data_IF_759969834750
#
_entry.id   IF_759969834750
#
_cell.length_a   1.000
_cell.length_b   1.000
_cell.length_c   1.000
_cell.angle_alpha   90.00
_cell.angle_beta   90.00
_cell.angle_gamma   90.00
#
_symmetry.space_group_name_H-M   'P 1'
#
loop_
_entity.id
_entity.type
_entity.pdbx_description
1 polymer ?
#
# COMPACT_ATOMS: atom_id res chain seq x y z
N UNK A 1 7.27 6.56 -6.73
CA UNK A 1 6.27 6.38 -7.59
C UNK A 1 6.32 4.85 -8.15
N UNK A 2 5.39 3.81 -8.29
CA UNK A 2 5.44 2.07 -7.99
C UNK A 2 4.91 2.48 -9.90
N UNK A 3 5.92 0.83 -10.08
CA UNK A 3 5.91 1.18 -11.92
C UNK A 3 4.12 0.48 -12.12
N UNK A 4 3.75 1.30 -12.88
CA UNK A 4 2.47 0.92 -13.18
C UNK A 4 1.97 -0.31 -13.92
N UNK A 5 1.36 -1.01 -13.33
CA UNK A 5 0.97 -2.78 -13.71
C UNK A 5 -0.86 -3.28 -13.07
N UNK A 6 -1.36 -4.05 -13.72
CA UNK A 6 -2.56 -4.29 -13.65
C UNK A 6 -3.06 -5.07 -12.27
N UNK A 7 -1.67 -6.03 -11.89
CA UNK A 7 -1.79 -6.63 -10.59
C UNK A 7 -1.56 -5.73 -9.26
N UNK A 8 -0.93 -4.70 -9.61
CA UNK A 8 -0.10 -3.58 -8.37
C UNK A 8 -2.09 -2.90 -8.10
N UNK A 9 -2.51 -2.61 -9.18
CA UNK A 9 -4.04 -1.84 -9.20
C UNK A 9 -5.30 -2.31 -9.10
N UNK A 10 -5.33 -3.75 -9.06
CA UNK A 10 -5.81 -4.86 -8.62
C UNK A 10 -5.85 -5.00 -7.12
N UNK A 11 -4.73 -4.89 -6.71
CA UNK A 11 -4.13 -5.50 -5.09
C UNK A 11 -4.36 -4.32 -4.15
N UNK A 12 -4.54 -3.41 -4.56
CA UNK A 12 -4.98 -1.73 -3.71
C UNK A 12 -6.54 -1.52 -4.50
N UNK A 13 -6.86 -1.51 -5.16
CA UNK A 13 -8.14 -1.77 -5.36
C UNK A 13 -9.39 -2.84 -4.45
N UNK A 14 -8.51 -3.69 -4.69
CA UNK A 14 -8.70 -5.08 -3.60
C UNK A 14 -8.59 -5.05 -2.08
N UNK A 15 -7.90 -3.85 -1.63
CA UNK A 15 -7.69 -3.90 -0.22
C UNK A 15 -8.35 -2.64 0.11
N UNK A 16 -8.56 -1.62 -0.82
CA UNK A 16 -9.75 -0.87 -0.53
C UNK A 16 -10.88 -1.45 -0.30
N UNK A 17 -11.36 -1.74 -0.84
CA UNK A 17 -12.91 -2.88 -0.96
C UNK A 17 -12.99 -3.75 0.24
N UNK A 18 -11.88 -4.35 0.32
CA UNK A 18 -11.77 -5.12 1.93
C UNK A 18 -11.71 -3.63 3.10
N UNK A 19 -11.21 -3.15 3.53
CA UNK A 19 -11.30 -1.77 4.03
C UNK A 19 -13.00 -1.06 4.01
N UNK A 20 -13.81 -1.16 3.24
CA UNK A 20 -14.85 -0.70 3.40
C UNK A 20 -15.93 -2.38 4.05
N UNK A 21 -15.46 -3.13 3.85
CA UNK A 21 -16.34 -4.12 4.69
C UNK A 21 -15.90 -3.96 6.17
N UNK A 22 -16.41 -5.22 6.85
CA UNK A 22 -16.36 -5.30 8.07
C UNK A 22 -14.91 -6.01 7.78
N UNK A 23 -13.74 -5.09 8.38
CA UNK A 23 -12.52 -5.59 8.82
C UNK A 23 -12.34 -4.57 9.96
N UNK A 24 -11.46 -5.17 10.62
CA UNK A 24 -10.82 -4.13 11.72
C UNK A 24 -9.40 -3.31 11.26
N UNK A 25 -9.15 -2.27 11.70
CA UNK A 25 -8.40 -1.42 11.13
C UNK A 25 -7.43 -0.94 12.38
N UNK A 26 -6.45 -0.96 12.22
CA UNK A 26 -5.84 -0.13 13.41
C UNK A 26 -4.36 -0.32 13.34
N UNK A 27 -3.88 1.30 13.22
CA UNK A 27 -2.88 2.02 12.87
C UNK A 27 -1.70 0.94 13.55
N UNK A 28 -1.68 0.77 14.88
CA UNK A 28 -0.48 0.64 15.60
C UNK A 28 -0.36 -0.91 15.21
N UNK A 29 -0.80 -1.67 14.96
CA UNK A 29 -1.30 -3.02 14.62
C UNK A 29 -0.42 -3.54 13.14
N UNK A 30 0.88 -4.05 13.16
CA UNK A 30 1.58 -4.16 12.19
C UNK A 30 0.74 -5.04 11.03
N UNK A 31 -0.34 -5.61 11.31
CA UNK A 31 -1.27 -6.77 10.29
C UNK A 31 -2.34 -6.16 9.86
N UNK A 32 -2.80 -4.72 10.69
CA UNK A 32 -3.90 -4.08 10.56
C UNK A 32 -3.96 -2.91 9.94
N UNK A 33 -2.65 -2.16 10.03
CA UNK A 33 -2.43 -0.79 9.28
C UNK A 33 -2.43 -0.90 7.67
N UNK A 34 -2.03 0.26 7.36
CA UNK A 34 -2.15 0.97 5.77
C UNK A 34 -1.07 -0.05 4.88
N UNK A 35 0.00 -0.65 5.43
CA UNK A 35 0.68 -1.65 4.40
C UNK A 35 0.38 -2.88 5.17
N UNK A 36 0.21 -3.00 6.56
CA UNK A 36 -0.41 -4.67 6.95
C UNK A 36 -1.65 -4.91 5.70
N UNK A 37 -2.69 -4.21 5.88
CA UNK A 37 -3.90 -4.47 4.83
C UNK A 37 -3.16 -4.87 3.11
N UNK A 38 -2.51 -3.98 2.91
CA UNK A 38 -2.12 -4.38 1.54
C UNK A 38 -1.18 -5.57 1.50
N UNK A 39 -0.02 -5.67 2.09
CA UNK A 39 0.49 -7.19 2.66
C UNK A 39 -0.10 -8.73 2.67
N UNK A 40 -1.55 -8.72 3.94
CA UNK A 40 -2.50 -9.09 3.88
C UNK A 40 -2.86 -9.52 2.26
N UNK A 41 -3.48 -8.82 1.38
CA UNK A 41 -4.22 -8.56 0.02
C UNK A 41 -3.09 -9.34 -0.90
N UNK A 42 -1.83 -9.17 -0.63
CA UNK A 42 -0.71 -9.37 -1.92
C UNK A 42 -0.26 -11.20 -1.49
N UNK A 43 -0.09 -11.46 -0.15
CA UNK A 43 0.49 -12.34 0.15
C UNK A 43 -0.12 -13.35 0.76
N UNK A 44 -1.85 -13.14 1.16
CA UNK A 44 -2.93 -14.05 1.80
C UNK A 44 -2.61 -14.14 2.84
N UNK A 45 -1.29 -13.70 3.54
CA UNK A 45 -1.06 -14.10 5.05
C UNK A 45 -2.34 -13.68 5.73
N UNK A 46 -2.38 -14.57 7.09
CA UNK A 46 -3.55 -13.56 7.87
C UNK A 46 -2.34 -12.58 8.65
N UNK A 47 -3.27 -11.44 9.32
CA UNK A 47 -2.68 -10.51 9.74
C UNK A 47 -2.39 -10.84 11.54
N UNK A 48 -2.16 -12.06 11.85
CA UNK A 48 -1.70 -12.22 13.16
C UNK A 48 -0.10 -12.76 12.21
N UNK A 49 -0.17 -13.52 11.57
CA UNK A 49 1.24 -14.03 11.13
C UNK A 49 2.45 -12.22 10.20
N UNK A 50 1.36 -11.86 10.00
CA UNK A 50 2.07 -10.58 9.71
C UNK A 50 2.13 -10.07 10.41
N UNK A 51 1.69 -9.36 11.79
CA UNK A 51 2.08 -8.59 12.37
C UNK A 51 3.27 -9.30 14.01
N UNK A 52 3.27 -10.75 14.02
CA UNK A 52 4.44 -11.61 14.51
C UNK A 52 5.70 -11.39 13.94
N UNK A 53 5.48 -11.35 12.35
CA UNK A 53 6.93 -11.67 11.36
C UNK A 53 7.23 -9.54 11.61
N UNK A 54 6.33 -9.11 11.52
CA UNK A 54 6.78 -7.74 11.68
C UNK A 54 7.53 -7.17 13.11
N UNK A 55 7.06 -8.17 14.24
CA UNK A 55 7.82 -7.97 15.77
C UNK A 55 9.17 -8.69 15.79
N UNK A 56 9.97 -9.21 14.48
CA UNK A 56 10.99 -9.94 14.94
C UNK A 56 11.90 -8.31 14.75
N UNK A 57 11.88 -7.61 14.07
CA UNK A 57 12.36 -6.25 14.11
C UNK A 57 11.81 -5.32 14.87
N UNK A 58 12.51 -3.80 15.61
CA UNK A 58 11.57 -2.44 15.79
C UNK A 58 10.91 -2.15 14.74
N UNK A 59 9.86 -1.22 14.94
CA UNK A 59 9.72 -0.05 13.94
C UNK A 59 8.50 -0.46 12.97
N UNK A 60 7.79 0.44 12.45
CA UNK A 60 6.84 0.46 11.60
C UNK A 60 7.02 0.32 10.29
N UNK A 61 6.35 0.09 9.11
CA UNK A 61 6.70 0.06 7.84
C UNK A 61 8.08 0.59 7.09
N UNK A 62 7.57 1.95 7.60
CA UNK A 62 8.85 2.85 7.01
C UNK A 62 10.18 2.91 7.40
N UNK A 63 10.13 2.79 9.08
CA UNK A 63 11.39 2.07 9.33
C UNK A 63 12.15 0.88 8.63
N UNK A 64 10.94 -0.39 8.91
CA UNK A 64 11.34 -1.78 8.19
C UNK A 64 11.38 -1.73 6.48
N UNK A 65 10.98 -0.60 5.66
CA UNK A 65 11.74 -0.89 4.58
C UNK A 65 13.13 -0.22 4.43
N UNK A 66 12.83 0.50 5.15
CA UNK A 66 14.42 1.58 5.16
C UNK A 66 15.78 0.67 5.18
N UNK A 67 15.31 -0.20 6.01
CA UNK A 67 16.15 -1.53 7.19
C UNK A 67 16.20 -2.74 6.16
N UNK A 68 15.64 -2.39 5.22
CA UNK A 68 15.08 -4.33 4.33
C UNK A 68 16.30 -4.29 4.25
N UNK A 69 16.92 -5.50 3.83
CA UNK A 69 17.63 -6.53 3.17
C UNK A 69 17.18 -8.28 2.99
N UNK A 70 17.36 -8.38 1.84
CA UNK A 70 16.78 -9.43 1.77
C UNK A 70 17.30 -10.97 2.22
N UNK A 71 18.77 -10.86 2.33
CA UNK A 71 19.48 -11.81 2.69
C UNK A 71 19.65 -11.75 4.55
N UNK A 72 18.66 -10.98 5.19
CA UNK A 72 18.87 -10.69 6.34
C UNK A 72 18.36 -11.62 7.60
N UNK A 73 17.58 -12.80 7.17
CA UNK A 73 16.36 -13.78 7.81
C UNK A 73 15.19 -13.96 8.16
N UNK A 74 15.20 -12.40 8.80
CA UNK A 74 13.73 -11.73 9.04
C UNK A 74 12.98 -11.55 8.00
N UNK A 75 11.40 -12.64 8.92
CA UNK A 75 10.12 -12.98 7.88
C UNK A 75 9.51 -12.05 7.23
N UNK A 76 9.55 -10.64 7.73
CA UNK A 76 8.81 -9.11 7.36
C UNK A 76 9.70 -8.83 5.65
N UNK A 77 10.88 -9.01 5.93
CA UNK A 77 11.41 -9.37 4.51
C UNK A 77 10.77 -9.98 3.28
N UNK A 78 10.80 -10.78 3.05
CA UNK A 78 9.68 -11.87 2.51
C UNK A 78 8.62 -11.44 1.99
N UNK A 79 7.92 -10.41 2.96
CA UNK A 79 6.71 -9.97 2.95
C UNK A 79 7.03 -8.66 1.94
N UNK A 80 7.99 -7.43 2.43
CA UNK A 80 8.28 -6.75 1.54
C UNK A 80 9.20 -6.80 0.12
N UNK A 81 9.79 -8.14 -0.19
CA UNK A 81 10.02 -8.86 -1.46
C UNK A 81 8.97 -8.83 -2.51
N UNK A 82 7.62 -9.13 -1.97
CA UNK A 82 6.67 -9.66 -2.39
C UNK A 82 6.20 -8.71 -2.97
N UNK A 83 6.14 -7.48 -1.80
CA UNK A 83 5.71 -6.38 -2.40
C UNK A 83 6.51 -5.31 -3.58
N UNK A 84 7.47 -5.63 -3.47
CA UNK A 84 8.60 -5.07 -4.53
C UNK A 84 8.50 -5.44 -5.78
N UNK A 85 8.37 -7.24 -5.74
CA UNK A 85 7.88 -7.86 -7.04
C UNK A 85 6.85 -7.67 -7.26
N UNK A 86 5.45 -6.93 -7.17
CA UNK A 86 4.52 -6.64 -7.52
C UNK A 86 4.82 -5.25 -8.18
N UNK A 87 5.83 -4.96 -7.96
CA UNK A 87 6.38 -3.69 -8.65
C UNK A 87 5.93 -1.75 -8.05
N UNK A 88 5.97 -2.21 -6.60
CA UNK A 88 6.14 -0.85 -5.50
C UNK A 88 7.96 -1.12 -5.54
N UNK A 89 8.25 0.41 -5.18
CA UNK A 89 9.63 0.43 -4.66
C UNK A 89 9.49 0.97 -2.97
N UNK A 90 10.70 1.00 -2.35
CA UNK A 90 10.40 0.80 -1.27
C UNK A 90 9.97 1.99 -0.52
N UNK A 91 10.23 2.96 -1.14
CA UNK A 91 9.66 4.90 -1.04
C UNK A 91 8.02 4.55 -1.02
N UNK A 92 7.63 4.37 -2.34
CA UNK A 92 5.93 3.36 -1.73
C UNK A 92 5.47 2.52 -0.76
N UNK A 93 6.02 2.02 -0.56
CA UNK A 93 5.72 1.60 0.96
C UNK A 93 5.55 2.49 2.52
N UNK A 94 6.81 2.95 2.09
CA UNK A 94 6.93 4.10 3.32
C UNK A 94 5.54 5.11 3.41
N UNK A 95 5.45 5.60 2.16
CA UNK A 95 4.48 6.57 1.79
C UNK A 95 2.65 6.22 1.83
N UNK A 96 2.89 4.75 1.33
CA UNK A 96 1.59 4.14 2.19
C UNK A 96 1.11 3.75 3.59
N UNK A 97 2.40 4.00 4.42
CA UNK A 97 2.60 3.70 5.94
C UNK A 97 1.96 5.37 6.33
N UNK A 98 2.63 6.49 5.63
CA UNK A 98 2.30 8.14 6.39
C UNK A 98 1.12 8.10 5.85
N UNK A 99 0.76 7.85 4.51
CA UNK A 99 -0.31 8.30 3.19
C UNK A 99 0.33 9.52 3.07
N UNK A 100 1.41 9.75 2.03
CA UNK A 100 2.07 10.60 2.09
C UNK A 100 2.96 11.39 0.88
N UNK A 101 2.55 10.22 -0.15
CA UNK A 101 2.77 10.45 -1.67
C UNK A 101 2.92 11.92 -2.62
N UNK A 102 3.25 12.45 -2.73
CA UNK A 102 2.79 14.30 -3.08
C UNK A 102 2.22 13.98 -4.05
N UNK A 103 2.22 12.87 -5.23
CA UNK A 103 1.56 12.64 -6.78
C UNK A 103 0.04 12.37 -6.21
N UNK A 104 0.07 11.53 -5.36
CA UNK A 104 -1.55 10.65 -4.95
C UNK A 104 -2.10 11.73 -3.76
N UNK A 105 -1.28 12.42 -3.31
CA UNK A 105 -2.26 13.44 -2.55
C UNK A 105 -2.32 14.82 -3.57
N UNK A 106 -1.38 15.12 -4.36
CA UNK A 106 -2.29 16.14 -5.55
C UNK A 106 -3.50 15.61 -5.97
N UNK A 107 -3.97 14.47 -6.10
CA UNK A 107 -5.03 14.28 -7.24
C UNK A 107 -6.07 13.77 -5.97
N UNK A 108 -6.21 13.55 -4.93
CA UNK A 108 -7.05 13.59 -3.36
C UNK A 108 -7.37 15.41 -3.73
N UNK A 109 -6.90 16.08 -3.36
CA UNK A 109 -7.20 17.57 -3.71
C UNK A 109 -7.77 17.82 -4.87
N UNK A 110 -7.48 17.68 -6.06
CA UNK A 110 -7.81 17.84 -7.25
C UNK A 110 -9.36 17.19 -7.14
N UNK A 111 -10.02 16.02 -6.72
CA UNK A 111 -10.92 15.25 -6.92
C UNK A 111 -12.13 15.78 -5.78
N UNK A 112 -11.42 15.85 -4.32
CA UNK A 112 -12.27 16.04 -3.68
C UNK A 112 -12.59 17.49 -2.78
N UNK A 113 -11.72 18.37 -3.40
CA UNK A 113 -11.48 19.66 -2.93
C UNK A 113 -11.33 19.43 -1.75
N UNK A 114 -10.85 18.87 -1.31
CA UNK A 114 -10.40 18.56 0.44
C UNK A 114 -8.91 19.50 0.66
N UNK A 115 -8.60 20.50 1.05
CA UNK A 115 -7.91 21.46 2.11
C UNK A 115 -7.32 21.28 2.62
N UNK A 116 -7.33 19.93 3.26
CA UNK A 116 -6.04 19.36 4.22
C UNK A 116 -5.08 18.56 4.15
N UNK A 117 -4.14 19.57 4.71
CA UNK A 117 -2.54 19.53 4.27
C UNK A 117 -2.06 17.76 3.95
N UNK A 118 -2.54 17.23 4.99
CA UNK A 118 -2.32 15.59 4.66
C UNK A 118 -3.80 14.37 5.22
N UNK A 119 -3.45 13.69 4.78
CA UNK A 119 -4.28 12.72 5.24
C UNK A 119 -4.35 11.83 6.30
N UNK A 120 -5.37 11.35 7.35
CA UNK A 120 -5.08 10.54 8.46
C UNK A 120 -4.61 9.53 8.41
N UNK A 121 -3.60 8.91 8.51
CA UNK A 121 -3.23 7.49 8.51
C UNK A 121 -3.78 6.54 9.28
N UNK A 122 -4.58 7.09 10.80
CA UNK A 122 -5.13 6.59 11.35
C UNK A 122 -7.16 6.31 11.58
N UNK A 123 -7.05 7.15 10.42
CA UNK A 123 -8.59 7.36 10.04
C UNK A 123 -8.47 6.11 8.57
N UNK A 124 -9.17 5.09 8.76
CA UNK A 124 -9.58 4.20 7.79
C UNK A 124 -9.98 4.72 6.30
N UNK A 125 -10.96 5.59 6.01
CA UNK A 125 -12.03 6.10 5.08
C UNK A 125 -10.72 6.67 4.79
N UNK A 126 -9.56 7.81 5.06
CA UNK A 126 -8.41 8.31 4.29
C UNK A 126 -7.18 7.16 3.73
N UNK A 127 -7.48 6.15 4.20
CA UNK A 127 -6.20 5.29 3.58
C UNK A 127 -7.49 4.44 2.49
N UNK A 128 -8.50 4.17 2.67
CA UNK A 128 -9.41 3.56 1.54
C UNK A 128 -9.25 4.89 -0.33
N UNK A 129 -9.91 6.21 0.37
CA UNK A 129 -9.23 7.57 -0.26
C UNK A 129 -8.08 7.29 -0.92
N UNK A 130 -7.37 7.37 -0.21
CA UNK A 130 -5.70 6.86 -0.78
C UNK A 130 -5.16 5.85 -1.66
N UNK A 131 -5.15 4.02 -1.08
CA UNK A 131 -5.52 3.46 -2.24
C UNK A 131 -6.50 3.53 -3.65
N UNK A 132 -7.38 3.99 -3.47
CA UNK A 132 -8.42 4.27 -4.97
C UNK A 132 -7.64 5.12 -5.72
N UNK A 133 -7.44 6.04 -5.00
CA UNK A 133 -6.65 7.82 -5.85
C UNK A 133 -5.32 7.13 -6.44
N UNK A 134 -4.59 6.42 -5.54
CA UNK A 134 -3.27 5.43 -5.96
C UNK A 134 -3.63 5.19 -7.21
N UNK A 135 -4.73 4.05 -7.07
CA UNK A 135 -4.62 2.77 -8.17
C UNK A 135 -5.07 4.17 -9.23
N UNK A 136 -5.68 4.55 -8.96
CA UNK A 136 -6.35 5.57 -10.76
C UNK A 136 -4.83 6.23 -11.28
N UNK A 137 -4.35 6.36 -10.37
CA UNK A 137 -3.15 7.66 -10.99
C UNK A 137 -2.10 6.85 -11.82
N UNK A 138 -1.93 5.47 -11.13
CA UNK A 138 -1.27 4.15 -11.93
C UNK A 138 -2.37 3.54 -12.90
N UNK A 139 -3.60 3.49 -12.82
CA UNK A 139 -4.12 3.19 -14.42
C UNK A 139 -4.05 4.14 -15.61
N UNK A 140 -4.02 5.16 -14.98
CA UNK A 140 -4.00 6.60 -16.16
C UNK A 140 -2.59 6.10 -16.72
N UNK A 141 -1.73 5.72 -15.95
CA UNK A 141 -0.06 5.94 -16.17
C UNK A 141 0.32 4.48 -17.65
N UNK A 142 -0.93 3.50 -17.64
CA UNK A 142 -0.72 2.38 -17.93
C UNK A 142 -0.72 2.63 -19.30
N UNK A 143 0.33 2.02 -20.63
CA UNK A 143 -0.09 2.35 -21.48
C UNK A 143 -1.10 1.86 -22.46
N UNK A 144 -1.64 2.80 -23.18
CA UNK A 144 -2.87 2.21 -24.19
C UNK A 144 -2.42 0.72 -25.12
N UNK A 145 -3.57 -0.41 -24.47
CA UNK A 145 -3.58 -1.46 -25.04
C UNK A 145 -3.77 -1.48 -26.13
N UNK A 146 -2.30 -2.33 -27.11
CA UNK A 146 -2.09 -2.23 -28.73
C UNK A 146 -3.84 -2.43 -28.93
N UNK A 147 -4.21 -1.09 -30.19
CA UNK A 147 -5.34 -1.68 -30.70
C UNK A 147 -4.97 -2.98 -32.02
N UNK A 148 -5.39 -3.95 -31.38
CA UNK A 148 -5.58 -5.51 -32.75
C UNK A 148 -6.14 -4.44 -34.04
N UNK A 149 -5.87 -4.48 -35.05
CA UNK A 149 -6.68 -3.77 -36.22
C UNK A 149 -7.01 -5.64 -36.46
N UNK A 150 -8.75 -5.50 -36.86
CA UNK A 150 -9.13 -6.30 -37.36
C UNK A 150 -8.45 -6.97 -38.93
#
# INVERSE_FOLDING_TARGET
MARANVDLIRALRQTAERLRGDVHYQWGHMGECNCGHLAQTITRLDKRLIHAWALEREGDWAQQVHDYCPSSGYRIDDIITAMLDLGMARDDIEQLEKLADPAVLALVRARTGDERRHLRRNLRDDVILYMDTWADLLAADLPAAPQVAA
#
